data_IF_589836821380
#
_entry.id   IF_589836821380
#
_cell.length_a   1.000
_cell.length_b   1.000
_cell.length_c   1.000
_cell.angle_alpha   90.00
_cell.angle_beta   90.00
_cell.angle_gamma   90.00
#
_symmetry.space_group_name_H-M   'P 1'
#
loop_
_entity.id
_entity.type
_entity.pdbx_description
1 polymer ?
#
# COMPACT_ATOMS: atom_id res chain seq x y z
N UNK A 1 16.03 -9.12 9.70
CA UNK A 1 15.30 -9.24 9.08
C UNK A 1 15.68 -9.03 7.51
N UNK A 2 15.32 -9.93 6.62
CA UNK A 2 16.04 -9.70 5.03
C UNK A 2 15.11 -9.29 4.25
N UNK A 3 15.49 -8.00 3.35
CA UNK A 3 14.62 -7.19 2.55
C UNK A 3 13.68 -8.15 2.10
N UNK A 4 13.99 -9.39 1.51
CA UNK A 4 12.76 -10.63 0.74
C UNK A 4 11.47 -10.43 1.51
N UNK A 5 12.19 -10.76 2.82
CA UNK A 5 10.58 -11.25 3.61
C UNK A 5 10.02 -9.72 3.55
N UNK A 6 10.43 -8.81 3.97
CA UNK A 6 9.60 -7.43 3.99
C UNK A 6 8.76 -6.73 2.43
N UNK A 7 9.03 -7.03 1.30
CA UNK A 7 8.55 -7.25 -0.05
C UNK A 7 7.57 -8.24 0.00
N UNK A 8 7.67 -9.43 0.66
CA UNK A 8 6.75 -10.35 0.73
C UNK A 8 6.04 -10.26 1.30
N UNK A 9 5.96 -9.78 2.66
CA UNK A 9 4.85 -9.58 3.58
C UNK A 9 4.01 -8.40 2.58
N UNK A 10 4.03 -7.53 2.04
CA UNK A 10 3.70 -6.50 1.09
C UNK A 10 2.63 -7.53 0.26
N UNK A 11 3.17 -8.15 -0.59
CA UNK A 11 2.58 -8.73 -1.44
C UNK A 11 1.69 -9.78 -1.19
N UNK A 12 2.15 -10.28 0.14
CA UNK A 12 0.98 -11.11 1.21
C UNK A 12 -0.84 -10.62 1.46
N UNK A 13 -0.27 -8.90 1.75
CA UNK A 13 -1.77 -8.45 1.79
C UNK A 13 -2.36 -8.16 0.53
N UNK A 14 -2.16 -8.27 -0.47
CA UNK A 14 -3.09 -8.71 -1.89
C UNK A 14 -3.18 -10.23 -2.06
N UNK A 15 -2.91 -11.27 -1.27
CA UNK A 15 -3.62 -12.47 -1.95
C UNK A 15 -4.40 -13.07 -0.28
N UNK A 16 -4.33 -12.29 0.49
CA UNK A 16 -5.49 -12.56 1.31
C UNK A 16 -6.61 -12.04 1.40
N UNK A 17 -6.58 -10.61 0.78
CA UNK A 17 -8.07 -10.11 0.25
C UNK A 17 -9.36 -11.39 -0.85
N UNK A 18 -8.62 -12.38 -1.48
CA UNK A 18 -9.14 -12.83 -1.92
C UNK A 18 -10.64 -13.41 -1.66
N UNK A 19 -11.72 -13.82 -2.42
CA UNK A 19 -12.52 -14.48 -1.84
C UNK A 19 -12.26 -16.11 -1.59
N UNK A 20 -10.87 -16.38 -2.22
CA UNK A 20 -10.39 -17.77 -2.42
C UNK A 20 -9.26 -17.32 -2.03
N UNK A 21 -8.13 -17.31 -0.98
CA UNK A 21 -6.89 -16.69 -0.37
C UNK A 21 -5.88 -18.12 -0.71
N UNK A 22 -5.11 -17.82 -1.83
CA UNK A 22 -4.07 -18.55 -2.28
C UNK A 22 -2.73 -17.79 -2.05
N UNK A 23 -1.94 -17.93 -1.46
CA UNK A 23 -1.03 -17.39 -0.37
C UNK A 23 0.44 -17.36 -1.21
N UNK A 24 0.26 -18.27 -2.68
CA UNK A 24 1.11 -18.26 -3.23
C UNK A 24 1.47 -17.71 -4.64
N UNK A 25 -0.22 -17.05 -5.16
CA UNK A 25 -0.06 -16.78 -6.68
C UNK A 25 -1.51 -15.05 -5.85
N UNK A 26 -1.33 -14.20 -6.73
CA UNK A 26 -1.70 -12.64 -7.07
C UNK A 26 -2.06 -13.09 -8.19
N UNK A 27 -3.99 -12.77 -8.04
CA UNK A 27 -3.98 -12.42 -9.08
C UNK A 27 -4.24 -11.01 -9.52
N UNK A 28 -5.06 -10.55 -10.73
CA UNK A 28 -5.15 -9.43 -10.61
C UNK A 28 -6.65 -8.57 -10.30
N UNK A 29 -7.54 -9.31 -10.03
CA UNK A 29 -8.46 -9.08 -9.19
C UNK A 29 -7.80 -8.77 -7.44
N UNK A 30 -6.99 -9.56 -7.58
CA UNK A 30 -6.94 -9.81 -5.45
C UNK A 30 -5.82 -8.25 -5.70
N UNK A 31 -5.36 -7.95 -6.49
CA UNK A 31 -4.53 -6.92 -6.42
C UNK A 31 -5.26 -5.52 -6.14
N UNK A 32 -6.47 -5.76 -7.30
CA UNK A 32 -7.27 -4.49 -7.28
C UNK A 32 -8.26 -4.75 -6.29
N UNK A 33 -8.38 -5.52 -5.38
CA UNK A 33 -9.20 -5.13 -4.36
C UNK A 33 -7.98 -5.37 -3.13
N UNK A 34 -7.07 -5.66 -3.16
CA UNK A 34 -6.19 -4.67 -2.08
C UNK A 34 -6.41 -3.24 -2.36
N UNK A 35 -5.83 -3.00 -3.43
CA UNK A 35 -5.56 -1.57 -4.11
C UNK A 35 -6.55 -0.68 -3.44
N UNK A 36 -8.25 -0.97 -4.39
CA UNK A 36 -9.26 -0.78 -3.36
C UNK A 36 -9.50 -0.53 -1.72
N UNK A 37 -8.92 -1.31 -0.92
CA UNK A 37 -9.08 -1.72 0.49
C UNK A 37 -8.20 -0.38 1.17
N UNK A 38 -7.35 0.26 0.71
CA UNK A 38 -6.47 1.46 0.80
C UNK A 38 -7.09 2.74 0.17
N UNK A 39 -8.08 2.58 -0.20
CA UNK A 39 -8.90 3.65 -0.11
C UNK A 39 -8.55 4.06 -1.80
N UNK A 40 -7.64 3.69 -2.63
CA UNK A 40 -7.75 4.01 -3.76
C UNK A 40 -8.57 4.11 -4.29
N UNK A 41 -9.19 5.04 -5.72
CA UNK A 41 -10.49 5.27 -6.19
C UNK A 41 -9.89 4.41 -7.69
N UNK A 42 -10.86 3.72 -7.93
CA UNK A 42 -10.62 2.72 -9.09
C UNK A 42 -10.20 2.96 -10.12
N UNK A 43 -9.82 4.11 -10.89
CA UNK A 43 -8.64 4.08 -11.87
C UNK A 43 -7.71 3.89 -11.68
N UNK A 44 -6.55 4.80 -10.43
CA UNK A 44 -5.65 4.58 -9.75
C UNK A 44 -5.22 3.07 -9.12
N UNK A 45 -6.47 2.19 -8.77
CA UNK A 45 -6.34 1.14 -8.16
C UNK A 45 -6.02 0.23 -9.75
N UNK A 46 -6.47 0.00 -10.79
CA UNK A 46 -6.50 -0.53 -12.25
C UNK A 46 -5.27 0.07 -12.38
N UNK A 47 -4.91 0.99 -12.84
CA UNK A 47 -3.75 1.31 -12.74
C UNK A 47 -2.50 0.55 -12.19
N UNK A 48 -1.97 1.10 -11.03
CA UNK A 48 -1.12 0.52 -10.25
C UNK A 48 -1.32 -1.51 -10.13
N UNK A 49 -2.80 -1.81 -10.16
CA UNK A 49 -2.34 -3.10 -10.98
C UNK A 49 -2.23 -4.12 -11.79
N UNK A 50 -2.20 -3.19 -12.59
CA UNK A 50 -1.73 -3.37 -14.06
C UNK A 50 -0.38 -3.10 -14.36
N UNK A 51 0.41 -2.00 -13.58
CA UNK A 51 1.51 -1.81 -13.57
C UNK A 51 2.46 -2.51 -12.40
N UNK A 52 1.82 -3.77 -11.64
CA UNK A 52 2.05 -4.61 -10.75
C UNK A 52 2.39 -6.33 -11.90
N UNK A 53 1.54 -6.26 -12.01
CA UNK A 53 1.32 -7.50 -13.01
C UNK A 53 2.08 -7.38 -14.39
N UNK A 54 2.37 -6.24 -14.79
CA UNK A 54 3.35 -6.13 -15.78
C UNK A 54 4.97 -6.15 -15.36
N UNK A 55 5.15 -5.18 -14.19
CA UNK A 55 6.08 -5.39 -13.76
C UNK A 55 6.84 -6.69 -13.31
N UNK A 56 5.88 -7.34 -12.27
CA UNK A 56 6.21 -8.67 -11.96
C UNK A 56 5.68 -9.66 -12.59
N UNK A 57 5.22 -9.59 -13.62
CA UNK A 57 5.16 -10.73 -14.86
C UNK A 57 5.82 -11.84 -14.65
N UNK A 58 5.60 -12.95 -13.98
CA UNK A 58 6.40 -14.31 -13.61
C UNK A 58 5.72 -15.36 -13.89
N UNK A 59 4.48 -15.19 -14.70
CA UNK A 59 3.77 -16.17 -15.56
C UNK A 59 3.59 -16.10 -16.68
N UNK A 60 3.22 -17.01 -17.76
CA UNK A 60 2.80 -16.84 -19.49
C UNK A 60 2.35 -15.52 -20.13
N UNK A 61 2.85 -15.54 -21.02
CA UNK A 61 2.13 -14.51 -22.04
C UNK A 61 1.21 -13.86 -21.86
N UNK A 62 -0.27 -14.43 -21.46
CA UNK A 62 -1.36 -14.44 -21.32
C UNK A 62 -1.73 -14.40 -20.10
N UNK A 63 -1.16 -14.56 -18.87
CA UNK A 63 -1.82 -14.45 -17.48
C UNK A 63 -1.42 -13.56 -16.57
N UNK A 64 -2.08 -12.85 -16.19
CA UNK A 64 -2.35 -11.55 -15.12
C UNK A 64 -1.86 -12.23 -13.81
N UNK A 65 -1.18 -13.23 -13.57
CA UNK A 65 -0.83 -14.03 -12.44
C UNK A 65 0.67 -13.37 -11.62
N UNK A 66 1.09 -12.92 -10.52
CA UNK A 66 1.87 -13.21 -10.43
C UNK A 66 2.48 -14.54 -9.11
N UNK A 67 3.14 -15.11 -9.16
CA UNK A 67 3.93 -16.03 -8.56
C UNK A 67 4.59 -15.75 -7.36
N UNK A 68 4.10 -15.51 -6.17
CA UNK A 68 5.10 -14.75 -5.31
C UNK A 68 6.07 -15.22 -4.56
N UNK A 69 6.66 -16.62 -4.60
CA UNK A 69 7.90 -17.36 -4.39
C UNK A 69 9.08 -17.38 -5.10
N UNK A 70 8.58 -16.67 -6.66
CA UNK A 70 9.64 -16.82 -7.25
C UNK A 70 9.97 -15.20 -7.91
N UNK A 71 9.35 -14.31 -7.14
CA UNK A 71 9.87 -12.92 -6.98
C UNK A 71 11.14 -12.52 -6.04
N UNK A 72 12.31 -12.46 -6.62
CA UNK A 72 13.08 -12.26 -6.22
C UNK A 72 13.64 -10.66 -5.93
N UNK A 73 13.32 -10.02 -4.87
CA UNK A 73 13.53 -8.75 -4.62
C UNK A 73 14.67 -8.69 -3.78
N UNK A 74 15.53 -8.29 -4.64
CA UNK A 74 16.90 -7.98 -3.44
C UNK A 74 16.43 -6.61 -3.04
N UNK A 75 15.27 -5.59 -3.46
CA UNK A 75 14.89 -4.39 -2.69
C UNK A 75 14.47 -4.63 -1.31
N UNK A 76 15.25 -3.59 -0.22
CA UNK A 76 14.91 -3.06 0.56
C UNK A 76 14.14 -1.81 0.13
N UNK A 77 12.95 -1.74 1.30
CA UNK A 77 11.83 -0.96 1.31
C UNK A 77 12.43 -0.09 2.09
N UNK A 78 12.42 1.49 1.71
CA UNK A 78 12.87 2.64 2.42
C UNK A 78 14.17 2.45 3.08
N UNK A 79 15.21 1.39 1.86
CA UNK A 79 16.60 0.90 2.51
C UNK A 79 16.44 0.11 3.51
N UNK A 80 15.53 -0.36 4.04
CA UNK A 80 15.01 -1.47 5.21
C UNK A 80 15.25 -1.19 6.40
N UNK A 81 15.32 -2.11 7.54
CA UNK A 81 14.82 -1.54 9.37
C UNK A 81 16.57 -0.76 9.77
N UNK A 82 17.98 -0.50 8.84
CA UNK A 82 18.66 -0.13 9.72
C UNK A 82 18.57 1.67 8.75
N UNK A 83 18.10 1.49 7.76
CA UNK A 83 17.92 2.81 7.18
C UNK A 83 17.35 3.77 7.89
N UNK A 84 17.27 5.00 7.69
CA UNK A 84 16.52 5.93 8.33
C UNK A 84 17.23 5.97 9.65
N UNK A 85 18.60 6.15 10.29
CA UNK A 85 19.12 5.69 11.51
C UNK A 85 18.06 7.10 12.45
N UNK A 86 18.20 8.05 11.95
CA UNK A 86 17.62 9.73 13.08
C UNK A 86 15.95 8.90 12.96
N UNK A 87 15.21 8.08 12.17
CA UNK A 87 14.01 7.82 12.73
C UNK A 87 13.45 7.50 14.33
N UNK A 88 12.90 8.80 14.37
CA UNK A 88 12.08 8.90 15.80
C UNK A 88 10.37 8.10 15.84
N UNK A 89 10.11 6.77 16.06
CA UNK A 89 8.49 6.40 16.03
C UNK A 89 7.93 7.83 16.49
N UNK A 90 8.47 8.32 17.56
CA UNK A 90 7.25 9.04 18.27
C UNK A 90 6.55 10.53 17.52
N UNK A 91 8.02 10.73 16.42
CA UNK A 91 7.40 11.99 15.40
C UNK A 91 7.19 11.85 13.81
N UNK A 92 6.57 12.82 14.16
CA UNK A 92 5.06 12.85 12.35
C UNK A 92 6.57 13.70 11.75
N UNK A 93 6.38 13.14 10.22
CA UNK A 93 6.90 13.71 9.41
C UNK A 93 6.46 13.96 8.02
N UNK A 94 6.49 15.29 7.41
CA UNK A 94 6.40 15.32 6.18
C UNK A 94 7.10 14.58 5.03
N UNK A 95 6.62 14.89 3.60
CA UNK A 95 7.53 14.66 2.64
C UNK A 95 8.82 14.53 2.56
N UNK A 96 8.70 16.37 2.80
CA UNK A 96 10.46 16.49 2.74
C UNK A 96 11.18 16.06 3.62
N UNK A 97 10.94 15.83 4.88
CA UNK A 97 11.78 15.47 6.22
C UNK A 97 12.23 14.17 6.07
N UNK A 98 11.10 12.99 5.34
CA UNK A 98 10.82 11.65 4.97
C UNK A 98 12.15 11.40 4.37
N UNK A 99 12.12 12.44 2.90
CA UNK A 99 13.28 12.03 1.99
C UNK A 99 14.55 12.55 2.75
N UNK A 100 14.40 13.62 3.58
CA UNK A 100 15.78 14.32 3.85
C UNK A 100 16.66 13.11 4.48
N UNK A 101 15.83 12.04 5.42
CA UNK A 101 15.91 11.06 6.30
C UNK A 101 16.22 10.00 5.11
N UNK A 102 15.31 9.39 4.21
CA UNK A 102 16.06 8.47 3.39
C UNK A 102 17.48 9.05 2.07
N UNK A 103 17.76 10.26 2.49
CA UNK A 103 18.82 10.99 2.17
C UNK A 103 20.31 9.84 0.98
N UNK A 104 20.82 9.37 2.45
CA UNK A 104 21.90 8.49 2.72
C UNK A 104 21.87 7.47 2.14
N UNK A 105 20.56 6.39 2.12
CA UNK A 105 19.57 5.12 1.60
C UNK A 105 19.96 5.14 0.17
N UNK A 106 20.03 6.25 -0.67
CA UNK A 106 19.83 6.66 -1.83
C UNK A 106 18.92 6.65 -2.92
N UNK A 107 18.65 7.20 -4.00
CA UNK A 107 17.68 7.50 -5.05
C UNK A 107 16.14 6.89 -4.58
N UNK A 108 16.63 5.51 -4.80
CA UNK A 108 15.16 4.60 -4.60
C UNK A 108 14.67 4.74 -3.04
N UNK A 109 15.58 5.13 -2.39
CA UNK A 109 14.86 4.82 -0.58
C UNK A 109 14.01 6.30 -0.57
N UNK A 110 14.58 7.25 -1.56
CA UNK A 110 13.89 8.71 -1.50
C UNK A 110 12.23 8.41 -1.69
N UNK A 111 12.39 7.86 -3.45
CA UNK A 111 11.39 7.57 -4.00
C UNK A 111 10.35 6.67 -3.57
N UNK A 112 10.69 5.74 -2.01
CA UNK A 112 10.28 4.73 -1.53
C UNK A 112 9.52 5.67 -0.30
N UNK A 113 10.56 7.06 -0.15
CA UNK A 113 9.42 7.84 1.27
C UNK A 113 8.37 8.13 0.26
N UNK A 114 8.56 9.50 -1.11
CA UNK A 114 7.46 9.73 -1.42
C UNK A 114 6.37 8.57 -1.22
N UNK A 115 6.76 7.68 -2.08
CA UNK A 115 5.51 6.92 -1.80
C UNK A 115 4.96 6.43 -0.70
N UNK A 116 5.46 6.07 0.70
CA UNK A 116 5.30 5.82 2.12
C UNK A 116 4.04 7.21 2.04
N UNK A 117 4.79 8.22 2.14
CA UNK A 117 4.14 9.61 2.26
C UNK A 117 2.77 9.61 1.08
N UNK A 118 2.51 9.26 0.28
CA UNK A 118 1.26 9.54 -0.79
C UNK A 118 0.65 8.50 0.05
N UNK A 119 1.06 7.09 0.22
CA UNK A 119 -0.07 6.01 0.86
C UNK A 119 -0.51 6.59 2.47
N UNK A 120 0.18 6.71 2.95
CA UNK A 120 -0.07 7.01 4.78
C UNK A 120 0.12 8.21 5.50
N UNK A 121 0.51 9.36 4.32
CA UNK A 121 0.13 10.74 5.07
C UNK A 121 -1.07 10.79 5.36
N UNK A 122 -1.33 11.39 7.01
CA UNK A 122 -2.60 11.63 7.27
C UNK A 122 -3.35 13.18 6.96
N UNK A 123 -4.17 13.53 7.38
CA UNK A 123 -4.84 15.09 6.42
C UNK A 123 -3.93 16.09 6.57
N UNK A 124 -3.14 16.35 7.95
CA UNK A 124 -2.04 16.92 8.18
C UNK A 124 -0.95 17.30 7.61
N UNK A 125 -0.94 16.14 6.38
CA UNK A 125 0.37 15.92 5.28
C UNK A 125 1.40 15.29 6.53
N UNK A 126 1.12 14.45 7.07
CA UNK A 126 2.08 13.74 8.14
C UNK A 126 2.17 12.28 8.33
N UNK A 127 3.05 11.55 8.16
CA UNK A 127 3.67 10.40 8.56
C UNK A 127 3.52 9.95 9.93
N UNK A 128 3.10 8.98 11.07
CA UNK A 128 4.14 8.47 11.78
C UNK A 128 5.30 7.89 11.80
N UNK A 129 6.08 8.39 12.54
CA UNK A 129 7.78 7.37 12.44
C UNK A 129 7.25 5.94 13.07
N UNK A 130 6.22 5.55 13.64
CA UNK A 130 5.90 3.98 13.85
C UNK A 130 5.41 3.62 12.31
N UNK A 131 4.87 4.03 11.61
CA UNK A 131 4.81 3.83 10.03
C UNK A 131 5.43 3.61 9.08
N UNK A 132 6.69 4.76 9.54
CA UNK A 132 8.08 4.46 8.39
C UNK A 132 8.18 3.01 8.96
N UNK A 133 8.39 2.98 10.41
CA UNK A 133 8.97 1.12 10.68
C UNK A 133 8.14 0.31 10.29
N UNK A 134 6.65 -0.11 10.23
CA UNK A 134 5.90 -0.84 9.76
C UNK A 134 6.05 -0.84 8.15
N UNK A 135 6.43 0.14 7.48
CA UNK A 135 6.53 0.25 6.50
C UNK A 135 7.98 -0.33 5.89
N UNK A 136 9.13 -0.45 6.46
CA UNK A 136 10.51 -0.89 6.44
C UNK A 136 10.37 -2.13 6.44
N UNK A 137 9.20 -3.14 7.32
CA UNK A 137 9.02 -4.49 7.72
C UNK A 137 8.22 -5.22 6.98
N UNK A 138 7.12 -4.68 6.20
CA UNK A 138 6.19 -4.35 4.92
C UNK A 138 4.34 -4.51 5.83
N UNK A 139 4.58 -4.61 6.96
CA UNK A 139 3.27 -4.31 7.88
C UNK A 139 2.20 -3.23 7.54
N UNK A 140 2.92 -2.28 6.96
CA UNK A 140 2.02 -0.92 6.83
C UNK A 140 0.66 -1.17 6.56
N UNK A 141 0.49 -1.81 5.54
CA UNK A 141 -1.03 -1.80 4.53
C UNK A 141 -1.93 -2.12 5.12
N UNK A 142 -1.99 -3.39 6.13
CA UNK A 142 -3.51 -3.37 6.76
C UNK A 142 -3.50 -2.51 8.06
N UNK A 143 -2.57 -2.05 8.06
CA UNK A 143 -2.72 -0.87 9.37
C UNK A 143 -3.48 0.61 8.61
N UNK A 144 -3.17 0.47 7.41
CA UNK A 144 -3.68 1.74 6.23
C UNK A 144 -5.33 1.34 6.12
N UNK A 145 -5.13 0.10 5.58
CA UNK A 145 -6.15 -0.58 5.51
C UNK A 145 -7.38 -0.37 6.39
N UNK A 146 -7.08 -0.61 7.61
CA UNK A 146 -8.30 -0.79 8.92
C UNK A 146 -8.45 0.54 8.99
N UNK A 147 -7.83 1.95 9.28
CA UNK A 147 -7.28 3.12 9.04
C UNK A 147 -8.83 3.50 7.88
N UNK A 148 -8.55 3.27 7.05
CA UNK A 148 -9.05 3.78 5.78
C UNK A 148 -10.47 3.34 5.70
N UNK A 149 -11.02 2.33 6.84
CA UNK A 149 -12.57 2.19 6.65
C UNK A 149 -13.92 2.58 7.07
N UNK A 150 -13.24 4.08 7.53
CA UNK A 150 -13.70 5.05 8.30
C UNK A 150 -13.75 6.37 7.63
N UNK A 151 -14.54 7.19 7.46
CA UNK A 151 -14.69 8.26 6.77
C UNK A 151 -13.89 9.54 7.38
N UNK A 152 -13.28 9.17 8.60
CA UNK A 152 -12.61 10.54 9.34
C UNK A 152 -10.93 10.12 8.74
N UNK A 153 -10.53 9.46 7.74
CA UNK A 153 -8.98 9.22 7.08
C UNK A 153 -9.30 9.02 5.42
N UNK A 154 -10.36 9.71 4.86
CA UNK A 154 -10.51 9.87 3.43
C UNK A 154 -9.49 9.89 2.85
N UNK A 155 -8.62 9.30 1.71
CA UNK A 155 -7.47 10.03 0.86
C UNK A 155 -7.98 11.39 -0.08
N UNK A 156 -7.38 12.32 -0.37
CA UNK A 156 -7.78 13.42 -1.28
C UNK A 156 -7.22 12.87 -2.48
N UNK A 157 -8.06 13.95 -3.39
CA UNK A 157 -8.12 13.01 -4.70
C UNK A 157 -6.85 13.12 -5.43
N UNK A 158 -6.02 13.98 -5.08
CA UNK A 158 -4.86 14.19 -6.08
C UNK A 158 -3.97 13.24 -5.14
N UNK A 159 -3.90 12.31 -4.29
CA UNK A 159 -3.67 11.36 -3.62
C UNK A 159 -3.75 9.86 -3.95
N UNK A 160 -4.95 10.40 -4.86
CA UNK A 160 -5.57 8.72 -5.51
C UNK A 160 -7.03 8.69 -4.97
N UNK A 161 -7.12 9.24 -3.58
CA UNK A 161 -8.80 8.90 -3.07
C UNK A 161 -9.93 9.46 -4.10
N UNK A 162 -11.27 8.82 -3.76
CA UNK A 162 -12.37 9.24 -4.54
C UNK A 162 -12.79 10.63 -4.06
N UNK A 163 -13.58 11.49 -5.32
CA UNK A 163 -14.38 12.72 -5.34
C UNK A 163 -15.57 12.34 -3.96
N UNK A 164 -16.17 11.51 -4.20
CA UNK A 164 -17.42 10.79 -3.58
C UNK A 164 -17.30 9.79 -2.83
N UNK A 165 -16.64 9.80 -1.37
CA UNK A 165 -16.57 8.79 -1.11
C UNK A 165 -17.42 7.37 -0.53
N UNK A 166 -18.59 7.80 -0.13
CA UNK A 166 -20.08 7.45 0.14
C UNK A 166 -20.63 6.48 -1.00
N UNK A 167 -20.11 7.68 -2.88
CA UNK A 167 -20.64 6.27 -3.82
C UNK A 167 -19.77 5.63 -4.11
N UNK A 168 -17.85 5.46 -3.69
CA UNK A 168 -16.92 5.05 -4.21
C UNK A 168 -17.68 3.90 -3.17
N UNK A 169 -17.28 3.89 -1.79
CA UNK A 169 -17.42 3.05 -0.77
C UNK A 169 -18.80 2.00 -1.19
N UNK A 170 -19.78 2.16 -1.69
CA UNK A 170 -20.79 1.58 -2.27
C UNK A 170 -20.55 0.79 -3.45
N UNK A 171 -19.97 1.82 -4.66
CA UNK A 171 -19.60 1.10 -6.08
C UNK A 171 -18.88 -0.46 -5.88
N UNK A 172 -17.75 0.20 -4.62
CA UNK A 172 -16.77 -0.84 -4.43
C UNK A 172 -17.35 -2.12 -3.57
N UNK A 173 -17.70 -2.18 -2.32
CA UNK A 173 -18.30 -2.98 -1.46
C UNK A 173 -19.39 -3.70 -2.93
N UNK A 174 -20.57 -3.14 -3.94
CA UNK A 174 -20.97 -4.27 -4.49
C UNK A 174 -20.29 -4.82 -5.34
N UNK A 175 -19.19 -3.80 -6.33
CA UNK A 175 -18.75 -4.87 -7.42
C UNK A 175 -17.37 -5.84 -6.94
N UNK A 176 -16.94 -5.23 -5.65
CA UNK A 176 -15.30 -6.04 -5.65
C UNK A 176 -15.95 -6.76 -4.03
N UNK A 177 -16.62 -6.69 -3.66
CA UNK A 177 -16.81 -7.15 -1.91
C UNK A 177 -15.46 -6.43 -1.05
N UNK A 178 -15.37 -5.21 -1.25
CA UNK A 178 -13.92 -4.45 -0.76
C UNK A 178 -15.00 -3.29 0.48
N UNK A 179 -14.82 -3.25 1.69
CA UNK A 179 -15.46 -2.31 2.92
C UNK A 179 -14.30 -1.27 2.92
N UNK A 180 -14.57 0.19 2.38
CA UNK A 180 -13.67 1.09 2.55
C UNK A 180 -14.78 2.21 2.68
N UNK A 181 -14.04 3.51 3.40
CA UNK A 181 -14.45 4.57 3.72
C UNK A 181 -16.26 4.62 3.83
N UNK A 182 -16.73 3.08 4.80
CA UNK A 182 -18.14 3.06 5.36
C UNK A 182 -18.50 4.02 6.22
N UNK A 183 -19.28 4.79 5.82
CA UNK A 183 -20.48 5.61 6.69
C UNK A 183 -21.50 4.87 6.98
N UNK A 184 -21.37 3.77 7.25
CA UNK A 184 -22.97 3.35 7.81
C UNK A 184 -23.00 3.53 9.14
N UNK A 185 -23.40 4.05 9.79
CA UNK A 185 -23.91 4.47 11.24
C UNK A 185 -23.89 3.00 11.98
N UNK A 186 -22.60 2.98 13.09
CA UNK A 186 -23.34 2.08 13.93
C UNK A 186 -24.50 2.70 14.89
N UNK A 187 -25.21 2.21 14.66
CA UNK A 187 -26.58 2.57 15.37
C UNK A 187 -26.40 1.01 16.66
#
# INVERSE_FOLDING_TARGET
MSAQGAFHRLLSFFATRSSRPNTSTITFMDSLRGDLSLGLNFPIAVFLATVRHLVFRNTGFWSLTIYVPTVRTSRKLLGGPSACKDLDENKRYGCGELVTLAKDDGVVAQADAVGLWMLAAEKDGKVKGEEVRLFQRGEIMERIASRRRGLDNVLPFWRGGPLIPSAHSWAVKKAFDVEVYNGHKRA
#
